data_IF_612488080978
#
_entry.id   IF_612488080978
#
_cell.length_a   1.000
_cell.length_b   1.000
_cell.length_c   1.000
_cell.angle_alpha   90.00
_cell.angle_beta   90.00
_cell.angle_gamma   90.00
#
_symmetry.space_group_name_H-M   'P 1'
#
loop_
_entity.id
_entity.type
_entity.pdbx_description
1 polymer ?
#
# COMPACT_ATOMS: atom_id res chain seq x y z
N UNK A 1 6.67 -18.47 12.40
CA UNK A 1 6.56 -19.65 13.76
C UNK A 1 6.31 -18.50 14.76
N UNK A 2 6.83 -17.12 15.05
CA UNK A 2 6.67 -16.32 15.77
C UNK A 2 5.14 -15.65 16.20
N UNK A 3 4.11 -15.64 15.28
CA UNK A 3 3.03 -14.85 15.75
C UNK A 3 1.92 -16.14 16.11
N UNK A 4 1.99 -17.37 16.07
CA UNK A 4 0.79 -18.20 16.55
C UNK A 4 0.53 -17.86 18.36
N UNK A 5 -0.89 -17.85 18.71
CA UNK A 5 -1.23 -17.37 19.95
C UNK A 5 -1.56 -15.78 19.97
N UNK A 6 -0.69 -14.91 18.87
CA UNK A 6 -0.86 -13.54 19.09
C UNK A 6 -2.12 -12.89 18.60
N UNK A 7 -2.02 -12.12 19.33
CA UNK A 7 -4.13 -11.16 18.97
C UNK A 7 -3.49 -9.92 17.90
N UNK A 8 -4.01 -9.91 16.80
CA UNK A 8 -3.88 -9.26 15.68
C UNK A 8 -5.13 -8.71 14.60
N UNK A 9 -5.24 -7.32 14.95
CA UNK A 9 -6.06 -6.66 14.18
C UNK A 9 -5.86 -6.52 12.38
N UNK A 10 -6.85 -7.31 12.04
CA UNK A 10 -6.82 -6.67 10.74
C UNK A 10 -7.61 -5.26 9.98
N UNK A 11 -8.28 -5.10 10.88
CA UNK A 11 -10.37 -4.09 10.58
C UNK A 11 -10.76 -5.03 10.14
N UNK A 12 -12.07 -3.37 10.20
CA UNK A 12 -13.63 -4.70 9.08
C UNK A 12 -14.01 -4.14 7.94
N UNK A 13 -14.42 -4.70 6.89
CA UNK A 13 -14.87 -4.28 6.01
C UNK A 13 -14.18 -3.62 4.54
N UNK A 14 -12.49 -3.62 5.17
CA UNK A 14 -11.84 -2.98 3.90
C UNK A 14 -11.09 -3.99 3.45
N UNK A 15 -10.42 -3.24 2.01
CA UNK A 15 -9.69 -4.15 1.33
C UNK A 15 -7.90 -4.61 2.16
N UNK A 16 -7.63 -3.81 2.64
CA UNK A 16 -6.59 -4.31 3.71
C UNK A 16 -6.73 -5.18 4.95
N UNK A 17 -8.33 -5.82 5.37
CA UNK A 17 -8.69 -6.41 6.38
C UNK A 17 -8.64 -8.06 5.11
N UNK A 18 -9.39 -7.96 4.30
CA UNK A 18 -9.28 -9.06 3.48
C UNK A 18 -7.92 -9.30 3.26
N UNK A 19 -7.02 -8.57 2.83
CA UNK A 19 -5.59 -8.71 2.19
C UNK A 19 -5.10 -9.70 3.53
N UNK A 20 -5.01 -8.51 4.68
CA UNK A 20 -4.47 -9.90 6.16
C UNK A 20 -5.16 -10.72 6.52
N UNK A 21 -6.49 -11.47 6.14
CA UNK A 21 -6.86 -12.49 6.25
C UNK A 21 -6.28 -13.62 5.30
N UNK A 22 -6.07 -13.30 4.14
CA UNK A 22 -5.72 -13.80 3.10
C UNK A 22 -3.50 -13.89 3.06
N UNK A 23 -3.20 -13.11 3.87
CA UNK A 23 -2.05 -13.56 4.14
C UNK A 23 -1.80 -14.72 5.35
N UNK A 24 -2.61 -14.22 6.19
CA UNK A 24 -2.63 -15.15 7.56
C UNK A 24 -2.77 -16.53 6.73
N UNK A 25 -3.79 -16.83 6.17
CA UNK A 25 -4.10 -17.76 5.38
C UNK A 25 -3.02 -18.37 4.72
N UNK A 26 -2.08 -18.13 3.61
CA UNK A 26 -0.99 -18.18 3.35
C UNK A 26 0.18 -18.20 3.70
N UNK A 27 0.02 -17.93 4.64
CA UNK A 27 1.15 -18.30 5.78
C UNK A 27 0.85 -19.55 6.77
N UNK A 28 -0.47 -20.20 6.68
CA UNK A 28 -0.48 -20.91 7.78
C UNK A 28 -0.98 -20.77 9.12
N UNK A 29 -1.25 -19.30 9.12
CA UNK A 29 -1.75 -19.05 10.51
C UNK A 29 -3.22 -18.85 10.66
N UNK A 30 -4.13 -19.20 10.02
CA UNK A 30 -5.74 -19.21 10.12
C UNK A 30 -6.15 -20.40 10.85
N UNK A 31 -6.82 -19.19 11.74
CA UNK A 31 -7.35 -20.29 13.31
C UNK A 31 -6.53 -20.30 13.84
N UNK A 32 -4.90 -20.25 14.01
CA UNK A 32 -3.91 -19.82 14.59
C UNK A 32 -3.57 -18.99 15.93
N UNK A 33 -4.22 -17.60 14.90
CA UNK A 33 -4.26 -16.40 15.57
C UNK A 33 -5.11 -15.76 16.32
N UNK A 34 -5.43 -15.43 17.47
CA UNK A 34 -6.46 -14.33 17.53
C UNK A 34 -7.05 -13.33 17.30
N UNK A 35 -7.86 -12.79 16.73
CA UNK A 35 -8.68 -11.73 16.14
C UNK A 35 -9.31 -11.00 16.37
N UNK A 36 -8.74 -9.45 16.75
CA UNK A 36 -9.48 -8.25 17.02
C UNK A 36 -10.07 -7.89 16.22
N UNK A 37 -11.72 -7.73 16.59
CA UNK A 37 -12.61 -7.30 15.88
C UNK A 37 -12.62 -5.88 16.24
N UNK A 38 -12.11 -4.77 15.29
CA UNK A 38 -12.32 -3.64 15.85
C UNK A 38 -12.09 -3.29 13.96
N UNK A 39 -11.94 -1.38 14.74
CA UNK A 39 -11.54 -0.77 13.50
C UNK A 39 -10.59 -0.43 13.06
N UNK A 40 -9.46 -0.21 12.04
CA UNK A 40 -8.16 -0.52 12.07
C UNK A 40 -7.37 1.15 12.70
N UNK A 41 -8.53 1.86 12.71
CA UNK A 41 -8.13 4.01 13.45
C UNK A 41 -8.09 2.69 15.02
N UNK A 42 -8.34 2.27 15.40
CA UNK A 42 -7.79 1.79 16.51
C UNK A 42 -6.97 0.40 17.12
N UNK A 43 -5.98 0.79 16.12
CA UNK A 43 -5.01 -0.14 15.74
C UNK A 43 -3.93 0.30 16.60
N UNK A 44 -3.39 1.56 16.55
CA UNK A 44 -2.17 1.78 17.74
C UNK A 44 -2.58 2.26 19.36
N UNK A 45 -3.98 2.54 19.39
CA UNK A 45 -4.13 2.76 20.55
C UNK A 45 -4.35 1.39 21.44
N UNK A 46 -5.03 0.40 20.67
CA UNK A 46 -4.87 -0.98 21.00
C UNK A 46 -3.73 -1.43 21.19
N UNK A 47 -2.65 -1.22 20.57
CA UNK A 47 -1.21 -1.70 20.75
C UNK A 47 -0.52 -1.54 21.67
N UNK A 48 -0.63 -0.05 22.12
CA UNK A 48 -0.60 0.63 23.09
C UNK A 48 -0.67 0.55 24.62
N UNK A 49 -2.34 -0.56 24.55
CA UNK A 49 -2.65 -0.42 25.61
C UNK A 49 -2.53 -1.94 25.80
N UNK A 50 -1.91 -2.83 25.32
CA UNK A 50 -1.28 -3.99 24.94
C UNK A 50 -2.18 -5.06 24.98
N UNK A 51 -3.89 -4.75 24.53
CA UNK A 51 -5.07 -5.74 24.13
C UNK A 51 -4.73 -6.47 22.70
N UNK A 52 -3.84 -5.77 21.60
CA UNK A 52 -3.46 -6.33 20.26
C UNK A 52 -1.66 -7.03 20.40
N UNK A 53 -1.29 -7.80 19.97
CA UNK A 53 0.21 -7.78 20.25
C UNK A 53 0.76 -6.97 18.71
N UNK A 54 0.19 -6.73 17.71
CA UNK A 54 0.12 -6.33 15.98
C UNK A 54 -0.86 -6.55 14.93
N UNK A 55 -1.13 -5.56 14.17
CA UNK A 55 -2.15 -5.13 13.43
C UNK A 55 -1.56 -5.45 11.67
N UNK A 56 -2.40 -5.33 11.09
CA UNK A 56 -2.09 -5.49 9.30
C UNK A 56 -2.69 -4.10 8.82
N UNK A 57 -1.75 -3.47 8.27
CA UNK A 57 -2.25 -1.98 7.31
C UNK A 57 -1.57 -2.74 5.71
N UNK A 58 -2.72 -1.87 4.96
CA UNK A 58 -2.74 -2.16 3.37
C UNK A 58 -2.82 -0.40 2.99
N UNK A 59 -1.27 0.41 2.85
CA UNK A 59 -1.51 1.39 1.78
C UNK A 59 -0.13 1.96 2.42
N UNK A 60 0.00 3.04 1.45
CA UNK A 60 1.28 3.30 0.58
C UNK A 60 2.49 3.90 1.60
N UNK A 61 3.56 3.32 1.89
CA UNK A 61 4.53 4.04 2.88
C UNK A 61 4.94 5.23 2.81
N UNK A 62 5.34 5.94 3.65
CA UNK A 62 5.58 5.81 4.94
C UNK A 62 3.99 6.04 5.34
N UNK A 63 3.53 4.59 6.29
CA UNK A 63 2.09 5.31 6.36
C UNK A 63 1.96 5.85 7.86
N UNK A 64 1.11 6.86 8.01
CA UNK A 64 0.64 7.54 9.33
C UNK A 64 0.72 6.76 10.75
N UNK A 65 -0.28 5.39 10.79
CA UNK A 65 -0.32 4.54 11.99
C UNK A 65 0.89 4.07 12.22
N UNK A 66 2.16 3.42 11.05
CA UNK A 66 3.29 2.29 11.01
C UNK A 66 3.77 3.33 11.47
N UNK A 67 4.20 4.69 11.10
CA UNK A 67 5.06 5.92 12.03
C UNK A 67 4.41 6.03 14.08
N UNK A 68 3.64 6.06 14.06
CA UNK A 68 2.95 6.28 14.71
C UNK A 68 3.33 5.03 15.97
N UNK A 69 2.98 4.09 15.24
CA UNK A 69 2.86 2.86 16.08
C UNK A 69 4.62 2.51 16.70
N UNK A 70 5.17 2.59 15.72
CA UNK A 70 6.85 2.76 15.94
C UNK A 70 7.42 3.30 16.59
N UNK A 71 6.87 4.73 16.42
CA UNK A 71 7.40 6.22 17.19
C UNK A 71 7.17 5.62 19.25
N UNK A 72 5.99 5.56 19.13
CA UNK A 72 4.62 5.11 20.30
C UNK A 72 4.67 4.13 20.92
N UNK A 73 4.54 2.80 20.18
CA UNK A 73 4.49 1.71 20.92
C UNK A 73 5.84 0.64 20.37
N UNK A 74 6.92 1.29 20.20
CA UNK A 74 7.85 0.12 19.60
C UNK A 74 7.41 -1.19 18.53
N UNK A 75 6.78 -0.67 17.46
CA UNK A 75 6.37 -1.32 16.85
C UNK A 75 7.33 -1.66 15.45
N UNK A 76 7.06 -2.87 15.41
CA UNK A 76 8.21 -3.26 14.09
C UNK A 76 7.16 -3.75 12.74
N UNK A 77 7.92 -3.78 12.00
CA UNK A 77 7.32 -3.72 10.85
C UNK A 77 7.94 -5.41 10.09
N UNK A 78 7.37 -6.52 9.85
CA UNK A 78 7.89 -7.48 9.49
C UNK A 78 8.06 -7.48 8.02
N UNK A 79 9.41 -8.27 8.04
CA UNK A 79 9.65 -8.28 6.72
C UNK A 79 9.48 -9.94 5.89
N UNK A 80 8.54 -9.83 4.71
CA UNK A 80 8.60 -10.88 4.19
C UNK A 80 9.46 -11.88 3.80
N UNK A 81 9.65 -13.61 3.77
CA UNK A 81 10.91 -14.00 2.83
C UNK A 81 10.36 -14.15 1.51
N UNK A 82 11.23 -14.56 0.74
CA UNK A 82 10.95 -14.77 -0.41
C UNK A 82 10.19 -15.57 -0.93
N UNK A 83 10.47 -17.42 -0.13
CA UNK A 83 9.13 -18.08 -0.49
C UNK A 83 7.88 -17.35 0.03
N UNK A 84 7.49 -16.53 1.05
CA UNK A 84 6.20 -15.67 0.94
C UNK A 84 5.80 -14.98 0.31
N UNK A 85 6.67 -13.50 -0.37
CA UNK A 85 6.75 -13.22 -1.60
C UNK A 85 6.25 -13.40 -3.00
N UNK A 86 7.02 -14.96 -3.41
CA UNK A 86 6.91 -15.95 -4.12
C UNK A 86 4.94 -16.83 -3.81
N UNK A 87 4.62 -17.11 -2.92
CA UNK A 87 3.52 -17.40 -2.39
C UNK A 87 2.12 -16.41 -2.65
N UNK A 88 2.69 -15.05 -2.61
CA UNK A 88 1.86 -14.16 -2.58
C UNK A 88 1.36 -13.83 -3.70
N UNK A 89 2.29 -14.20 -4.69
CA UNK A 89 2.19 -13.87 -6.44
C UNK A 89 1.68 -11.91 -6.53
N UNK A 90 2.43 -11.41 -5.32
CA UNK A 90 2.47 -9.74 -5.58
C UNK A 90 3.79 -9.53 -6.06
N UNK A 91 3.88 -8.39 -6.20
CA UNK A 91 5.04 -7.68 -6.98
C UNK A 91 6.20 -7.42 -5.54
N UNK A 92 6.88 -7.58 -5.49
CA UNK A 92 8.19 -7.31 -4.43
C UNK A 92 7.97 -5.66 -4.08
N UNK A 93 8.22 -5.21 -3.29
CA UNK A 93 8.72 -3.68 -2.73
C UNK A 93 9.55 -3.85 -1.42
N UNK A 94 10.84 -2.95 -1.68
CA UNK A 94 11.73 -2.66 -0.03
C UNK A 94 10.83 -1.49 0.00
N UNK A 95 10.99 -1.66 1.58
CA UNK A 95 10.51 -0.29 2.09
C UNK A 95 11.97 0.45 2.45
N UNK A 96 13.08 1.21 2.51
CA UNK A 96 14.35 1.86 2.13
C UNK A 96 14.24 2.08 4.34
N UNK A 97 15.77 1.11 4.26
CA UNK A 97 16.32 2.02 5.83
C UNK A 97 15.67 3.08 6.48
N UNK A 98 15.49 3.44 7.52
CA UNK A 98 15.33 4.47 8.27
C UNK A 98 13.53 5.20 8.03
N UNK A 99 12.74 4.77 7.20
CA UNK A 99 11.27 4.73 6.85
C UNK A 99 10.42 4.98 8.40
N UNK A 100 10.78 3.87 9.41
CA UNK A 100 10.37 4.01 10.52
C UNK A 100 11.22 4.33 11.78
N UNK A 101 10.64 4.17 12.92
CA UNK A 101 11.48 4.63 13.98
C UNK A 101 12.00 3.21 14.94
N UNK A 102 13.33 2.48 15.17
CA UNK A 102 13.59 1.91 15.54
C UNK A 102 14.09 0.55 13.96
N UNK A 103 13.59 0.62 12.86
CA UNK A 103 13.97 0.62 11.19
C UNK A 103 15.51 0.87 10.84
N UNK A 104 16.44 -0.40 11.27
CA UNK A 104 17.84 -0.28 10.92
C UNK A 104 18.03 -0.84 9.44
N UNK A 105 17.11 -1.61 9.04
CA UNK A 105 17.57 -2.44 7.57
C UNK A 105 16.13 -2.44 6.63
N UNK A 106 16.30 -2.92 5.67
CA UNK A 106 15.43 -2.42 4.32
C UNK A 106 14.09 -3.87 5.51
N UNK A 107 13.02 -3.15 4.79
CA UNK A 107 11.80 -4.67 4.73
C UNK A 107 11.37 -4.78 3.21
N UNK A 108 11.21 -6.29 3.31
CA UNK A 108 10.69 -6.49 2.26
C UNK A 108 9.44 -7.02 2.31
N UNK A 109 8.32 -6.32 1.30
CA UNK A 109 6.70 -6.65 2.17
C UNK A 109 6.49 -6.85 -0.09
N UNK A 110 4.71 -6.60 0.07
CA UNK A 110 4.91 -6.70 -1.35
C UNK A 110 3.62 -5.49 -1.81
N UNK A 111 4.09 -5.36 -2.99
CA UNK A 111 2.88 -4.16 -3.25
C UNK A 111 1.62 -4.36 -4.22
N UNK A 112 0.37 -3.74 -4.38
CA UNK A 112 -0.46 -3.62 -5.32
C UNK A 112 -0.62 -2.26 -6.18
N UNK A 113 -0.62 -2.02 -7.16
CA UNK A 113 -0.92 -0.84 -8.13
C UNK A 113 -2.73 -0.29 -7.61
N UNK A 114 -2.00 0.74 -7.18
CA UNK A 114 -3.20 1.56 -7.26
C UNK A 114 -3.80 2.73 -8.52
N UNK A 115 -5.24 2.14 -8.91
CA UNK A 115 -4.90 3.27 -10.18
C UNK A 115 -6.71 3.87 -10.04
N UNK A 116 -6.07 4.75 -11.00
CA UNK A 116 -7.64 5.93 -10.78
C UNK A 116 -8.87 4.98 -12.41
N UNK A 117 -9.71 5.03 -11.87
CA UNK A 117 -10.24 4.80 -13.00
C UNK A 117 -11.17 5.23 -13.54
N UNK A 118 -11.47 5.64 -14.78
CA UNK A 118 -12.77 6.76 -15.27
C UNK A 118 -13.68 5.91 -16.01
N UNK A 119 -15.26 5.76 -16.78
CA UNK A 119 -15.87 5.67 -16.99
C UNK A 119 -15.50 5.89 -18.26
N UNK A 120 -15.98 4.75 -19.26
CA UNK A 120 -16.01 4.83 -20.77
C UNK A 120 -16.86 6.09 -20.89
N UNK A 121 -17.57 6.78 -20.66
CA UNK A 121 -18.41 8.15 -21.00
C UNK A 121 -17.75 8.89 -20.76
N UNK A 122 -16.76 9.45 -19.76
CA UNK A 122 -15.68 10.13 -19.68
C UNK A 122 -15.11 10.85 -21.35
N UNK A 123 -15.16 12.12 -21.62
CA UNK A 123 -14.87 12.77 -23.03
C UNK A 123 -13.75 13.25 -22.50
N UNK A 124 -12.48 12.76 -23.58
CA UNK A 124 -11.20 13.18 -23.66
C UNK A 124 -10.72 14.39 -23.17
N UNK A 125 -11.66 15.47 -23.43
CA UNK A 125 -10.91 17.05 -22.95
C UNK A 125 -11.12 16.86 -21.52
N UNK A 126 -11.95 16.09 -20.70
CA UNK A 126 -12.07 16.13 -18.72
C UNK A 126 -11.34 15.04 -18.58
N UNK A 127 -11.01 13.74 -19.31
CA UNK A 127 -9.79 12.51 -18.77
C UNK A 127 -8.24 13.19 -19.25
N UNK A 128 -7.92 14.36 -20.05
CA UNK A 128 -7.20 14.83 -20.13
C UNK A 128 -6.77 16.11 -19.15
N UNK A 129 -7.76 17.13 -18.80
CA UNK A 129 -7.38 17.82 -17.49
C UNK A 129 -7.09 17.24 -16.09
N UNK A 130 -8.25 16.06 -16.01
CA UNK A 130 -7.50 15.82 -14.19
C UNK A 130 -6.24 14.81 -14.32
N UNK A 131 -5.75 14.37 -15.79
CA UNK A 131 -4.88 13.66 -15.67
C UNK A 131 -3.63 14.65 -15.52
N UNK A 132 -3.53 15.39 -16.54
CA UNK A 132 -2.52 16.85 -16.33
C UNK A 132 -2.74 17.83 -14.74
N UNK A 133 -3.79 18.42 -14.43
CA UNK A 133 -4.20 18.44 -12.88
C UNK A 133 -3.66 17.45 -11.89
N UNK A 134 -3.61 16.38 -12.25
CA UNK A 134 -3.17 15.29 -11.01
C UNK A 134 -1.37 15.66 -11.00
N UNK A 135 -0.81 15.28 -12.11
CA UNK A 135 0.67 15.31 -12.55
C UNK A 135 1.71 16.63 -11.72
N UNK A 136 0.75 17.47 -12.37
CA UNK A 136 1.31 19.48 -12.20
C UNK A 136 1.05 19.61 -10.45
N UNK A 137 -0.09 18.43 -9.95
CA UNK A 137 -0.52 18.80 -8.29
C UNK A 137 0.92 17.94 -7.47
N UNK A 138 1.19 16.69 -8.15
CA UNK A 138 1.25 15.78 -7.63
C UNK A 138 3.28 16.37 -6.37
N UNK A 139 3.51 17.40 -6.86
CA UNK A 139 4.64 17.76 -6.00
C UNK A 139 4.76 18.00 -5.12
N UNK A 140 3.36 19.07 -4.92
CA UNK A 140 2.62 19.70 -3.67
C UNK A 140 1.92 18.94 -2.60
N UNK A 141 1.19 17.56 -3.36
CA UNK A 141 0.77 16.57 -2.44
C UNK A 141 1.82 15.84 -2.23
N UNK A 142 3.26 15.54 -2.28
CA UNK A 142 4.59 15.07 -1.81
C UNK A 142 4.82 15.98 -0.74
N UNK A 143 4.76 17.25 -0.58
CA UNK A 143 4.98 18.24 0.37
C UNK A 143 4.19 17.95 1.67
N UNK A 144 2.99 17.98 1.24
CA UNK A 144 1.84 17.55 2.57
C UNK A 144 1.90 15.74 2.59
N UNK A 145 2.25 15.14 2.06
CA UNK A 145 2.07 13.77 2.52
C UNK A 145 2.98 13.12 1.63
N UNK A 146 4.21 12.38 2.40
CA UNK A 146 5.60 12.29 1.64
C UNK A 146 5.62 10.62 0.64
N UNK A 147 4.30 10.20 0.65
CA UNK A 147 4.27 8.61 0.20
C UNK A 147 3.98 8.95 -1.31
N UNK A 148 3.65 10.08 -1.65
CA UNK A 148 3.30 10.50 -2.74
C UNK A 148 4.25 11.00 -3.79
N UNK A 149 5.83 10.84 -3.20
CA UNK A 149 7.08 11.39 -3.83
C UNK A 149 7.15 9.90 -4.08
N UNK A 150 6.39 8.86 -3.77
CA UNK A 150 6.73 7.37 -4.86
C UNK A 150 5.89 7.22 -6.01
N UNK A 151 5.03 8.01 -5.92
CA UNK A 151 3.97 7.76 -7.37
C UNK A 151 5.14 8.43 -8.71
N UNK A 152 5.53 7.63 -9.71
CA UNK A 152 6.18 8.13 -11.24
C UNK A 152 5.62 7.69 -11.83
N UNK A 153 6.17 8.70 -13.52
CA UNK A 153 5.51 8.11 -14.77
C UNK A 153 5.75 6.45 -14.76
N UNK A 154 7.19 5.89 -14.67
CA UNK A 154 7.38 4.65 -14.98
C UNK A 154 6.24 3.52 -14.06
N UNK A 155 5.91 3.75 -13.11
CA UNK A 155 4.57 3.22 -12.78
C UNK A 155 3.56 2.89 -13.83
N UNK A 156 3.22 3.53 -14.87
CA UNK A 156 2.10 3.05 -15.93
C UNK A 156 2.52 1.82 -16.70
N UNK A 157 3.57 1.30 -16.47
CA UNK A 157 4.04 -0.03 -17.14
C UNK A 157 2.77 -0.99 -16.23
N UNK A 158 2.53 -0.60 -14.60
CA UNK A 158 2.30 -1.50 -14.13
C UNK A 158 0.33 -2.14 -14.31
N UNK A 159 -0.41 -0.59 -15.28
CA UNK A 159 -1.32 -0.73 -15.69
C UNK A 159 -1.51 -1.73 -17.15
N UNK A 160 -2.58 -2.22 -16.19
CA UNK A 160 -3.18 -3.92 -17.80
C UNK A 160 -4.28 -3.35 -18.61
N UNK A 161 -5.20 -2.55 -17.74
CA UNK A 161 -6.04 -2.25 -18.74
C UNK A 161 -6.19 -0.62 -19.58
N UNK A 162 -6.82 -0.65 -20.53
CA UNK A 162 -7.07 0.23 -21.58
C UNK A 162 -6.82 1.55 -21.00
N UNK A 163 -5.84 2.50 -21.12
CA UNK A 163 -5.89 4.16 -20.33
C UNK A 163 -6.48 5.07 -21.75
N UNK A 164 -7.11 5.54 -21.03
CA UNK A 164 -8.38 6.55 -21.48
C UNK A 164 -7.47 7.79 -22.22
N UNK A 165 -8.04 7.91 -23.86
CA UNK A 165 -7.36 8.34 -24.31
C UNK A 165 -6.69 9.60 -24.47
N UNK A 166 -8.20 10.82 -23.54
CA UNK A 166 -7.54 11.95 -23.07
C UNK A 166 -6.19 11.94 -21.85
N UNK A 167 -6.21 10.79 -21.39
CA UNK A 167 -4.99 10.75 -20.47
C UNK A 167 -3.94 10.25 -21.56
N UNK A 168 -3.96 9.26 -22.33
CA UNK A 168 -2.82 8.73 -23.37
C UNK A 168 -2.41 10.27 -23.81
N UNK A 169 -3.02 11.64 -24.11
CA UNK A 169 -2.74 12.45 -25.25
C UNK A 169 -1.86 13.36 -23.86
N UNK A 170 -2.15 13.23 -22.74
CA UNK A 170 -1.32 13.85 -21.10
C UNK A 170 -0.15 13.55 -21.24
N UNK A 171 -0.17 12.06 -21.45
CA UNK A 171 1.34 11.08 -21.01
C UNK A 171 2.18 11.21 -22.11
N UNK A 172 1.82 10.98 -23.66
CA UNK A 172 2.47 11.26 -24.63
C UNK A 172 3.53 13.05 -24.79
N UNK A 173 2.45 13.78 -24.09
CA UNK A 173 3.05 15.58 -24.10
C UNK A 173 4.03 15.54 -22.85
N UNK A 174 4.18 14.69 -22.40
CA UNK A 174 5.12 15.01 -21.31
C UNK A 174 5.65 14.31 -21.35
N UNK A 175 6.54 13.29 -22.30
CA UNK A 175 7.42 12.22 -22.98
C UNK A 175 7.28 11.00 -21.72
N UNK A 176 5.58 10.39 -21.26
CA UNK A 176 5.40 9.28 -20.19
C UNK A 176 6.40 7.83 -21.44
N UNK A 177 6.63 7.06 -21.35
CA UNK A 177 6.27 5.65 -21.66
C UNK A 177 5.32 5.19 -21.07
N UNK A 178 4.85 4.72 -22.55
CA UNK A 178 3.48 3.60 -22.40
C UNK A 178 3.83 2.59 -23.02
N UNK A 179 3.19 1.33 -22.49
CA UNK A 179 3.37 -0.27 -22.72
C UNK A 179 2.43 -0.27 -24.20
N UNK A 180 3.05 -1.38 -24.69
CA UNK A 180 2.20 -1.12 -26.56
C UNK A 180 0.92 -1.93 -26.15
N UNK A 181 0.00 -2.08 -25.17
CA UNK A 181 -0.80 -2.46 -24.72
C UNK A 181 -1.89 -1.22 -24.40
N UNK A 182 -1.29 -0.30 -24.40
CA UNK A 182 -2.19 1.39 -24.55
C UNK A 182 -2.39 1.57 -25.27
#
# INVERSE_FOLDING_TARGET
TGMEGKTILLGKGSFGAREGAKYLKLFGLEGKVKLAEVELSNAVPALKNGQIDGFVTAGSYPAPNVIEAAASAGARVLSLSDEQIKLSKRTRLEIPAGTYAGQSSEITTTSLPVVAFATTDMDDATAYALTKTFWEAKASMGSAAKWWNGVSLDMLDNIVTEIHPGAVKYYKEVGAKLASHH
#
